data_IF_604648885840
#
_entry.id   IF_604648885840
#
_cell.length_a   1.000
_cell.length_b   1.000
_cell.length_c   1.000
_cell.angle_alpha   90.00
_cell.angle_beta   90.00
_cell.angle_gamma   90.00
#
_symmetry.space_group_name_H-M   'P 1'
#
loop_
_entity.id
_entity.type
_entity.pdbx_description
1 polymer ?
#
# COMPACT_ATOMS: atom_id res chain seq x y z
N UNK A 1 -12.17 11.38 -6.75
CA UNK A 1 -11.89 10.51 -5.37
C UNK A 1 -10.67 9.36 -6.60
N UNK A 2 -9.88 8.71 -6.37
CA UNK A 2 -9.47 7.79 -6.86
C UNK A 2 -10.13 6.59 -6.71
N UNK A 3 -10.26 6.15 -8.50
CA UNK A 3 -11.77 5.00 -8.65
C UNK A 3 -11.89 4.03 -7.74
N UNK A 4 -10.87 3.48 -6.56
CA UNK A 4 -11.23 2.77 -5.75
C UNK A 4 -11.82 3.36 -4.32
N UNK A 5 -12.98 2.62 -3.73
CA UNK A 5 -13.55 2.58 -2.42
C UNK A 5 -12.37 2.38 -1.42
N UNK A 6 -12.27 3.57 -0.42
CA UNK A 6 -11.35 2.66 0.74
C UNK A 6 -11.64 1.06 1.21
N UNK A 7 -10.67 0.42 1.51
CA UNK A 7 -11.44 -1.18 1.72
C UNK A 7 -11.31 -1.31 2.98
N UNK A 8 -10.14 -1.44 3.53
CA UNK A 8 -9.77 -1.86 4.78
C UNK A 8 -8.88 -1.27 5.62
N UNK A 9 -8.81 -0.45 6.78
CA UNK A 9 -7.84 0.03 7.27
C UNK A 9 -6.73 1.33 6.79
N UNK A 10 -6.05 2.17 7.45
CA UNK A 10 -5.43 3.15 6.95
C UNK A 10 -4.25 3.09 8.45
N UNK A 11 -2.92 3.74 7.67
CA UNK A 11 -1.84 4.39 8.45
C UNK A 11 -1.79 5.48 8.18
N UNK A 12 -1.76 6.50 9.57
CA UNK A 12 -1.84 8.05 9.46
C UNK A 12 -0.68 8.20 10.36
N UNK A 13 0.26 8.83 9.47
CA UNK A 13 1.81 8.97 10.56
C UNK A 13 2.04 10.76 10.94
N UNK A 14 3.10 11.11 11.77
CA UNK A 14 3.20 12.52 13.01
C UNK A 14 3.32 13.17 11.54
N UNK A 15 4.27 12.70 10.55
CA UNK A 15 4.94 13.99 8.88
C UNK A 15 3.65 13.99 8.23
N UNK A 16 2.36 13.79 8.44
CA UNK A 16 1.42 14.04 7.53
C UNK A 16 0.77 13.73 6.39
N UNK A 17 1.49 12.34 6.66
CA UNK A 17 1.01 11.14 5.41
C UNK A 17 -0.07 10.03 6.21
N UNK A 18 -0.81 9.94 4.75
CA UNK A 18 -1.94 9.08 5.41
C UNK A 18 -2.29 7.91 4.34
N UNK A 19 -1.82 6.79 4.30
CA UNK A 19 -1.31 5.42 3.89
C UNK A 19 -3.00 4.27 3.87
N UNK A 20 -3.83 4.07 2.91
CA UNK A 20 -5.14 3.72 2.69
C UNK A 20 -4.80 2.51 1.43
N UNK A 21 -5.26 1.07 1.66
CA UNK A 21 -5.46 -0.08 0.72
C UNK A 21 -7.04 0.57 0.19
N UNK A 22 -7.08 0.34 -0.77
CA UNK A 22 -8.30 0.80 -1.40
C UNK A 22 -8.67 -0.68 -2.60
N UNK A 23 -10.16 -0.51 -2.79
CA UNK A 23 -11.17 -1.80 -3.44
C UNK A 23 -10.74 -2.00 -4.64
N UNK A 24 -9.61 -1.20 -5.60
CA UNK A 24 -9.02 -1.22 -6.75
C UNK A 24 -7.76 -1.99 -7.10
N UNK A 25 -7.29 -2.40 -5.54
CA UNK A 25 -6.02 -3.15 -6.07
C UNK A 25 -4.76 -2.45 -5.49
N UNK A 26 -4.86 -0.87 -4.83
CA UNK A 26 -3.87 0.05 -4.96
C UNK A 26 -3.10 0.11 -3.68
N UNK A 27 -2.48 0.82 -2.72
CA UNK A 27 -2.49 1.48 -2.03
C UNK A 27 -2.02 2.89 -2.40
N UNK A 28 -2.86 4.21 -1.41
CA UNK A 28 -2.05 5.21 -1.92
C UNK A 28 -1.62 5.93 -0.68
N UNK A 29 -0.69 6.66 -1.18
CA UNK A 29 -0.64 7.59 0.15
C UNK A 29 -1.18 9.14 0.05
N UNK A 30 -1.78 9.69 1.11
CA UNK A 30 -2.20 11.11 0.82
C UNK A 30 -1.54 11.63 1.72
N UNK A 31 -1.69 12.97 1.43
CA UNK A 31 -1.70 14.21 2.24
C UNK A 31 -2.66 14.81 3.17
N UNK A 32 -2.52 14.60 4.51
CA UNK A 32 -3.15 14.82 5.25
C UNK A 32 -4.42 15.87 5.32
N UNK A 33 -3.39 17.02 4.84
CA UNK A 33 -3.83 18.46 5.27
C UNK A 33 -5.24 19.02 4.46
N UNK A 34 -5.03 18.54 2.87
CA UNK A 34 -5.63 18.45 1.22
C UNK A 34 -6.03 17.20 1.15
N UNK A 35 -5.88 15.78 1.44
CA UNK A 35 -6.14 14.79 0.66
C UNK A 35 -5.64 14.71 -0.88
N UNK A 36 -4.38 15.05 -1.22
CA UNK A 36 -4.00 14.91 -2.25
C UNK A 36 -2.98 13.61 -2.34
N UNK A 37 -3.58 12.88 -3.54
CA UNK A 37 -2.50 11.58 -3.82
C UNK A 37 -1.05 11.90 -3.76
N UNK A 38 -0.23 11.76 -3.17
CA UNK A 38 1.18 11.96 -3.08
C UNK A 38 1.99 10.90 -3.92
N UNK A 39 1.48 9.53 -3.70
CA UNK A 39 2.24 8.15 -4.33
C UNK A 39 1.18 7.35 -4.09
N UNK A 40 1.11 6.11 -5.43
CA UNK A 40 0.36 4.79 -5.29
C UNK A 40 1.20 4.18 -5.57
N UNK A 41 0.54 2.41 -5.79
CA UNK A 41 1.21 1.89 -6.03
C UNK A 41 0.14 0.36 -6.49
N UNK A 42 0.36 -0.79 -7.35
CA UNK A 42 -0.66 -1.58 -7.59
C UNK A 42 0.08 -2.39 -6.70
N UNK A 43 -0.86 -3.52 -6.11
CA UNK A 43 -0.49 -4.74 -5.40
C UNK A 43 -0.73 -5.64 -6.31
N UNK A 44 -1.55 -5.53 -7.48
CA UNK A 44 -1.22 -6.97 -8.60
C UNK A 44 -2.38 -7.73 -8.06
N UNK A 45 -3.56 -7.44 -7.10
CA UNK A 45 -4.20 -8.18 -6.31
C UNK A 45 -6.21 -7.32 -6.36
N UNK A 46 -6.87 -8.05 -6.48
CA UNK A 46 -8.13 -7.71 -6.48
C UNK A 46 -8.70 -7.18 -5.01
N UNK A 47 -9.15 -6.25 -4.21
CA UNK A 47 -9.89 -6.20 -2.97
C UNK A 47 -8.61 -6.67 -1.92
N UNK A 48 -7.47 -6.31 -1.65
CA UNK A 48 -6.61 -6.58 -0.88
C UNK A 48 -7.22 -6.56 0.30
N UNK A 49 -7.52 -7.93 1.09
CA UNK A 49 -8.23 -7.95 2.34
C UNK A 49 -7.67 -7.66 3.98
N UNK A 50 -6.63 -6.84 3.75
CA UNK A 50 -5.51 -6.57 4.78
C UNK A 50 -5.15 -5.31 5.56
N UNK A 51 -5.16 -5.04 6.44
CA UNK A 51 -4.47 -3.39 7.31
C UNK A 51 -3.43 -3.32 6.92
N UNK A 52 -3.20 -2.09 6.30
CA UNK A 52 -1.75 -1.92 6.47
C UNK A 52 -1.20 -1.13 7.93
N UNK A 53 0.07 -1.83 7.89
CA UNK A 53 0.85 -1.59 9.05
C UNK A 53 2.36 -0.98 8.92
N UNK A 54 2.93 -0.28 9.89
CA UNK A 54 3.95 0.44 9.78
C UNK A 54 5.04 0.09 11.45
N UNK A 55 5.83 0.12 11.26
CA UNK A 55 7.10 -0.30 11.68
C UNK A 55 8.77 0.17 11.41
N UNK A 56 9.17 -0.15 12.62
CA UNK A 56 10.65 0.24 12.47
C UNK A 56 11.86 -0.54 12.85
N UNK A 57 12.71 -0.86 12.24
CA UNK A 57 13.90 -1.21 12.96
C UNK A 57 14.91 -0.79 12.08
N UNK A 58 16.00 -0.62 13.44
CA UNK A 58 17.57 -0.25 13.17
C UNK A 58 17.32 1.07 12.52
N UNK A 59 16.16 2.25 12.87
CA UNK A 59 15.98 3.56 12.76
C UNK A 59 15.44 3.75 11.02
N UNK A 60 15.18 2.85 10.68
CA UNK A 60 14.67 2.58 8.93
C UNK A 60 13.23 2.11 9.06
N UNK A 61 12.06 3.10 8.39
CA UNK A 61 11.22 2.68 8.62
C UNK A 61 10.42 1.48 7.60
N UNK A 62 9.52 0.98 7.91
CA UNK A 62 9.08 0.20 6.56
C UNK A 62 7.13 0.19 6.64
N UNK A 63 6.57 0.03 5.57
CA UNK A 63 5.42 -0.18 5.04
C UNK A 63 4.84 -1.64 4.67
N UNK A 64 4.23 -2.14 5.51
CA UNK A 64 3.65 -3.50 5.56
C UNK A 64 2.41 -3.37 5.07
N UNK A 65 2.10 -4.26 3.55
CA UNK A 65 1.15 -4.45 3.05
C UNK A 65 0.49 -5.46 2.68
N UNK A 66 -0.55 -6.17 2.56
CA UNK A 66 -1.57 -7.14 2.30
C UNK A 66 -1.68 -7.52 0.57
N UNK A 67 -1.00 -8.18 0.15
CA UNK A 67 -1.45 -8.12 -1.20
C UNK A 67 -1.91 -9.86 -1.27
N UNK A 68 -2.80 -9.83 -0.82
CA UNK A 68 -3.52 -11.22 -0.98
C UNK A 68 -5.02 -11.05 -1.13
N UNK A 69 -5.54 -11.89 -2.25
CA UNK A 69 -7.03 -12.12 -2.92
C UNK A 69 -6.37 -12.05 -4.46
N UNK A 70 -7.39 -12.34 -5.31
CA UNK A 70 -7.61 -12.50 -6.54
C UNK A 70 -7.05 -11.93 -7.25
N UNK A 71 -5.81 -12.48 -8.59
CA UNK A 71 -5.18 -11.46 -9.33
C UNK A 71 -6.34 -10.57 -9.78
N UNK A 72 -5.59 -9.26 -9.96
CA UNK A 72 -6.57 -8.01 -10.53
C UNK A 72 -6.56 -8.25 -12.09
N UNK A 73 -5.67 -8.77 -12.69
CA UNK A 73 -5.35 -9.36 -14.33
C UNK A 73 -5.43 -10.60 -14.31
N UNK A 74 -6.35 -11.02 -14.48
CA UNK A 74 -6.78 -12.79 -14.96
C UNK A 74 -6.21 -12.95 -16.15
N UNK A 75 -5.38 -12.26 -16.82
CA UNK A 75 -4.28 -13.24 -17.88
C UNK A 75 -2.63 -13.65 -17.37
N UNK A 76 -2.87 -13.39 -16.29
CA UNK A 76 -1.01 -13.67 -15.26
C UNK A 76 -1.49 -14.83 -14.65
N UNK A 77 -0.27 -15.31 -14.78
CA UNK A 77 -0.25 -16.30 -13.62
C UNK A 77 -0.05 -15.91 -12.34
N UNK A 78 -1.04 -17.03 -11.20
CA UNK A 78 -0.69 -16.74 -9.78
C UNK A 78 0.39 -16.70 -9.29
N UNK A 79 1.88 -16.84 -10.00
CA UNK A 79 3.24 -17.41 -9.91
C UNK A 79 4.06 -16.41 -9.93
N UNK A 80 3.53 -15.13 -10.70
CA UNK A 80 4.01 -14.18 -11.51
C UNK A 80 3.85 -12.68 -10.23
N UNK A 81 2.74 -12.73 -9.49
CA UNK A 81 2.36 -11.74 -9.25
C UNK A 81 2.09 -11.68 -7.85
N UNK A 82 3.10 -11.23 -6.79
CA UNK A 82 3.61 -11.62 -5.73
C UNK A 82 2.18 -11.61 -4.70
N UNK A 83 1.86 -12.64 -3.49
CA UNK A 83 1.16 -12.99 -2.91
C UNK A 83 1.43 -13.01 -1.58
N UNK A 84 1.18 -12.06 -0.52
CA UNK A 84 1.77 -12.29 0.48
C UNK A 84 1.65 -10.88 1.53
N UNK A 85 2.77 -10.47 2.01
CA UNK A 85 2.75 -9.50 2.29
C UNK A 85 3.89 -8.59 1.68
N UNK A 86 3.91 -7.04 1.17
CA UNK A 86 4.60 -6.53 0.37
C UNK A 86 4.87 -5.39 1.62
N UNK A 87 6.14 -4.95 1.51
CA UNK A 87 7.00 -3.92 2.32
C UNK A 87 7.67 -3.37 1.75
N UNK A 88 7.27 -2.13 2.13
CA UNK A 88 8.21 -0.87 1.49
C UNK A 88 8.58 0.18 2.32
N UNK A 89 9.73 0.73 1.82
CA UNK A 89 10.86 1.36 2.53
C UNK A 89 11.64 2.58 1.43
N UNK A 90 11.74 3.59 2.01
CA UNK A 90 12.20 4.44 0.74
C UNK A 90 13.65 3.81 1.12
N UNK A 91 14.14 4.01 -0.25
CA UNK A 91 15.94 3.77 -0.71
C UNK A 91 16.59 4.36 0.81
N UNK A 92 17.53 3.55 1.19
CA UNK A 92 18.93 4.19 1.51
C UNK A 92 19.99 5.64 1.49
N UNK A 93 19.54 6.70 1.89
CA UNK A 93 19.98 7.64 1.89
C UNK A 93 21.73 7.24 1.40
N UNK A 94 21.98 6.74 0.49
CA UNK A 94 24.14 7.18 0.23
C UNK A 94 24.13 8.72 0.78
N UNK A 95 24.91 8.47 2.13
CA UNK A 95 25.82 10.17 2.27
C UNK A 95 27.36 10.11 1.00
#
# INVERSE_FOLDING_TARGET
>A
MPNGSQGKGMVVTSTGLLFSTCLDGRIYAYDTDNGNILWSTDLGRMNPFGLPAMYQVNGRQYLVVCSVGGLKDKSKDETDVPKGYLVYALPDQKL
#
